data_IF_581343214343
#
_entry.id   IF_581343214343
#
_cell.length_a   1.000
_cell.length_b   1.000
_cell.length_c   1.000
_cell.angle_alpha   90.00
_cell.angle_beta   90.00
_cell.angle_gamma   90.00
#
_symmetry.space_group_name_H-M   'P 1'
#
loop_
_entity.id
_entity.type
_entity.pdbx_description
1 polymer ?
#
# COMPACT_ATOMS: atom_id res chain seq x y z
N UNK A 1 -43.62 -48.67 -60.10
CA UNK A 1 -42.38 -47.82 -60.08
C UNK A 1 -41.60 -47.16 -59.38
N UNK A 2 -40.55 -47.21 -58.65
CA UNK A 2 -40.33 -46.60 -57.05
C UNK A 2 -38.77 -45.83 -58.04
N UNK A 3 -39.02 -44.69 -57.64
CA UNK A 3 -37.75 -43.62 -58.28
C UNK A 3 -36.54 -43.92 -57.40
N UNK A 4 -35.28 -43.70 -57.88
CA UNK A 4 -34.21 -43.75 -56.95
C UNK A 4 -34.06 -42.69 -56.16
N UNK A 5 -33.88 -42.39 -54.61
CA UNK A 5 -33.41 -41.56 -53.78
C UNK A 5 -32.06 -41.09 -54.02
N UNK A 6 -31.76 -39.93 -54.14
CA UNK A 6 -29.82 -39.68 -54.72
C UNK A 6 -29.93 -39.51 -52.84
N UNK A 7 -28.90 -40.27 -52.42
CA UNK A 7 -28.42 -39.46 -50.84
C UNK A 7 -27.29 -38.84 -51.33
N UNK A 8 -27.85 -37.53 -50.38
CA UNK A 8 -26.87 -36.37 -50.45
C UNK A 8 -25.39 -36.99 -49.92
N UNK A 9 -24.21 -36.98 -50.03
CA UNK A 9 -23.17 -37.24 -48.98
C UNK A 9 -22.88 -36.31 -48.41
N UNK A 10 -22.68 -36.33 -46.79
CA UNK A 10 -22.46 -35.59 -46.06
C UNK A 10 -20.91 -35.02 -46.44
N UNK A 11 -20.39 -33.64 -46.40
CA UNK A 11 -19.54 -32.94 -46.84
C UNK A 11 -18.61 -33.13 -45.37
N UNK A 12 -17.61 -33.76 -44.70
CA UNK A 12 -17.05 -33.69 -43.91
C UNK A 12 -16.52 -31.98 -43.40
N UNK A 13 -17.17 -31.33 -42.75
CA UNK A 13 -16.42 -30.25 -41.90
C UNK A 13 -14.58 -30.59 -41.73
N UNK A 14 -14.10 -30.06 -42.34
CA UNK A 14 -12.76 -30.10 -41.66
C UNK A 14 -12.02 -29.71 -40.36
N UNK A 15 -12.19 -30.41 -39.49
CA UNK A 15 -11.52 -29.64 -38.16
C UNK A 15 -10.31 -29.27 -38.11
N UNK A 16 -10.02 -28.19 -38.38
CA UNK A 16 -8.88 -27.56 -38.34
C UNK A 16 -8.39 -27.99 -36.91
N UNK A 17 -7.45 -28.83 -36.74
CA UNK A 17 -7.11 -28.76 -35.23
C UNK A 17 -5.58 -27.72 -35.21
N UNK A 18 -5.08 -27.34 -34.02
CA UNK A 18 -4.04 -26.70 -33.63
C UNK A 18 -2.97 -27.66 -33.95
N UNK A 19 -1.83 -26.53 -34.46
CA UNK A 19 -0.54 -27.55 -34.67
C UNK A 19 0.25 -27.48 -33.74
N UNK A 20 0.71 -28.40 -33.17
CA UNK A 20 2.07 -28.35 -31.93
C UNK A 20 3.45 -27.50 -32.14
N UNK A 21 3.61 -26.68 -33.51
CA UNK A 21 4.58 -25.21 -33.52
C UNK A 21 3.46 -24.66 -33.21
N UNK A 22 2.19 -24.44 -33.67
CA UNK A 22 1.23 -22.91 -32.93
C UNK A 22 1.83 -23.15 -31.44
N UNK A 23 1.44 -23.92 -30.80
CA UNK A 23 1.07 -23.74 -29.12
C UNK A 23 3.09 -23.75 -28.63
N UNK A 24 4.36 -24.89 -29.84
CA UNK A 24 5.41 -23.76 -29.07
C UNK A 24 5.95 -22.47 -29.29
N UNK A 25 5.54 -22.02 -29.84
CA UNK A 25 5.34 -20.27 -30.11
C UNK A 25 5.17 -19.70 -29.11
N UNK A 26 3.87 -19.60 -29.13
CA UNK A 26 3.32 -19.08 -27.61
C UNK A 26 3.85 -19.36 -26.56
N UNK A 27 4.29 -20.64 -26.00
CA UNK A 27 4.95 -20.66 -24.59
C UNK A 27 6.55 -20.14 -24.78
N UNK A 28 7.08 -19.75 -25.97
CA UNK A 28 8.39 -18.97 -26.02
C UNK A 28 8.11 -17.69 -25.82
N UNK A 29 7.17 -16.99 -26.22
CA UNK A 29 6.78 -15.56 -26.39
C UNK A 29 6.46 -15.99 -24.79
N UNK A 30 5.41 -16.19 -24.15
CA UNK A 30 5.11 -16.10 -23.10
C UNK A 30 6.39 -16.34 -22.20
N UNK A 31 7.40 -16.83 -21.93
CA UNK A 31 8.61 -17.42 -21.44
C UNK A 31 9.49 -15.87 -21.29
N UNK A 32 9.65 -15.37 -23.00
CA UNK A 32 10.11 -13.95 -23.09
C UNK A 32 9.58 -12.90 -21.85
N UNK A 33 8.11 -13.13 -22.28
CA UNK A 33 7.31 -11.55 -21.62
C UNK A 33 7.34 -12.16 -20.16
N UNK A 34 7.62 -13.12 -19.66
CA UNK A 34 7.61 -13.14 -18.02
C UNK A 34 8.40 -12.45 -17.57
N UNK A 35 9.91 -12.62 -17.98
CA UNK A 35 11.21 -11.60 -17.30
C UNK A 35 10.56 -10.06 -17.61
N UNK A 36 10.14 -9.58 -18.16
CA UNK A 36 9.87 -7.88 -18.38
C UNK A 36 8.95 -7.85 -17.32
N UNK A 37 7.74 -8.73 -17.12
CA UNK A 37 6.35 -8.07 -16.33
C UNK A 37 6.83 -8.21 -14.65
N UNK A 38 7.83 -9.38 -14.11
CA UNK A 38 8.37 -9.25 -13.36
C UNK A 38 8.72 -8.19 -12.10
N UNK A 39 9.38 -7.49 -12.19
CA UNK A 39 10.18 -6.50 -11.54
C UNK A 39 9.58 -5.09 -10.96
N UNK A 40 8.32 -5.05 -12.05
CA UNK A 40 7.55 -3.33 -11.76
C UNK A 40 6.15 -3.99 -10.83
N UNK A 41 5.99 -4.90 -9.95
CA UNK A 41 4.80 -5.27 -9.45
C UNK A 41 5.42 -5.21 -8.15
N UNK A 42 6.71 -5.27 -7.54
CA UNK A 42 6.63 -5.56 -6.32
C UNK A 42 7.12 -3.92 -6.09
N UNK A 43 8.23 -2.94 -6.47
CA UNK A 43 8.07 -1.30 -6.12
C UNK A 43 6.95 -1.08 -5.89
N UNK A 44 6.02 -0.84 -6.93
CA UNK A 44 4.87 -0.49 -6.13
C UNK A 44 4.14 -0.33 -5.07
N UNK A 45 4.59 -1.70 -4.62
CA UNK A 45 3.75 -2.15 -3.00
C UNK A 45 4.49 -1.18 -2.59
N UNK A 46 5.69 -1.16 -2.13
CA UNK A 46 6.47 -0.29 -1.56
C UNK A 46 6.80 1.16 -1.13
N UNK A 47 6.25 1.89 -2.18
CA UNK A 47 6.09 3.47 -2.96
C UNK A 47 4.61 3.37 -2.24
N UNK A 48 3.64 2.50 -2.32
CA UNK A 48 2.21 2.92 -1.96
C UNK A 48 1.78 2.33 -0.68
N UNK A 49 2.86 2.03 0.03
CA UNK A 49 2.79 1.60 1.31
C UNK A 49 3.53 2.99 2.22
N UNK A 50 4.35 3.58 1.60
CA UNK A 50 5.11 5.01 1.78
C UNK A 50 4.57 5.93 1.76
N UNK A 51 3.68 6.20 0.91
CA UNK A 51 2.29 7.10 0.44
C UNK A 51 1.31 7.18 1.29
N UNK A 52 0.70 6.41 1.88
CA UNK A 52 0.02 6.00 2.90
C UNK A 52 -0.12 6.24 4.07
N UNK A 53 1.50 5.95 4.69
CA UNK A 53 2.42 6.32 5.69
C UNK A 53 1.98 7.87 6.28
N UNK A 54 2.90 8.22 4.87
CA UNK A 54 2.64 10.26 4.48
C UNK A 54 1.52 10.84 5.05
N UNK A 55 0.68 10.19 4.34
CA UNK A 55 -0.72 10.59 4.23
C UNK A 55 -1.35 10.44 5.80
N UNK A 56 -1.41 9.70 6.44
CA UNK A 56 -1.63 9.13 7.83
C UNK A 56 -1.01 10.30 8.63
N UNK A 57 0.65 10.61 8.52
CA UNK A 57 1.34 10.58 9.41
C UNK A 57 0.66 12.21 9.52
N UNK A 58 0.61 12.91 8.09
CA UNK A 58 -0.08 14.30 7.85
C UNK A 58 -1.15 14.64 8.72
N UNK A 59 -2.57 13.61 8.47
CA UNK A 59 -3.60 13.58 8.87
C UNK A 59 -3.36 13.79 10.63
N UNK A 60 -2.39 12.98 10.78
CA UNK A 60 -2.14 13.07 12.45
C UNK A 60 -1.78 14.16 13.18
N UNK A 61 -0.58 14.80 12.26
CA UNK A 61 -0.21 16.32 12.53
C UNK A 61 -1.28 17.47 12.81
N UNK A 62 -1.95 17.22 12.09
CA UNK A 62 -3.20 17.90 11.66
C UNK A 62 -4.25 18.17 12.52
N UNK A 63 -4.36 16.73 13.20
CA UNK A 63 -5.71 16.14 14.69
C UNK A 63 -4.77 16.75 15.87
N UNK A 64 -3.41 16.28 16.04
CA UNK A 64 -2.62 16.55 17.00
C UNK A 64 -2.93 18.20 17.19
N UNK A 65 -2.51 18.78 16.15
CA UNK A 65 -2.68 20.42 16.15
C UNK A 65 -3.80 20.59 16.92
N UNK A 66 -4.91 20.59 16.33
CA UNK A 66 -6.07 20.31 17.09
C UNK A 66 -6.75 20.24 18.62
N UNK A 67 -6.26 19.13 19.04
CA UNK A 67 -5.86 18.31 20.37
C UNK A 67 -4.83 19.40 20.85
N UNK A 68 -4.11 20.32 20.98
CA UNK A 68 -3.11 20.68 21.65
C UNK A 68 -4.29 22.34 21.52
N UNK A 69 -5.11 22.77 20.26
CA UNK A 69 -5.64 24.11 20.56
C UNK A 69 -6.90 23.96 21.31
N UNK A 70 -7.36 23.00 21.52
CA UNK A 70 -8.57 22.73 22.63
C UNK A 70 -8.03 22.39 24.02
N UNK A 71 -6.93 21.54 24.03
CA UNK A 71 -6.60 21.28 25.39
C UNK A 71 -5.84 21.78 25.93
N UNK A 72 -5.01 23.01 25.07
CA UNK A 72 -3.56 23.30 25.61
C UNK A 72 -2.17 22.42 25.76
N UNK A 73 -2.41 21.25 25.92
CA UNK A 73 -1.17 20.57 25.79
C UNK A 73 -1.27 19.62 25.11
N UNK A 74 0.11 18.92 24.36
CA UNK A 74 0.14 17.88 23.68
C UNK A 74 -0.68 16.25 24.05
N UNK A 75 -1.02 15.77 23.05
CA UNK A 75 -1.83 14.54 23.53
C UNK A 75 0.22 13.39 24.14
N UNK A 76 -0.74 12.50 25.14
CA UNK A 76 0.10 11.59 25.68
C UNK A 76 -0.25 10.20 24.91
N UNK A 77 -0.98 10.04 24.66
CA UNK A 77 -1.32 8.47 23.80
C UNK A 77 -2.10 8.98 22.85
N UNK A 78 -2.12 7.43 22.48
CA UNK A 78 -3.14 7.53 21.22
C UNK A 78 -4.97 7.85 21.41
N UNK A 79 -5.45 7.40 22.47
CA UNK A 79 -6.58 7.07 22.91
C UNK A 79 -7.20 8.06 23.59
N UNK A 80 -6.47 9.87 23.55
CA UNK A 80 -6.63 10.90 23.62
C UNK A 80 -7.19 11.45 22.32
N UNK A 81 -6.81 10.70 21.49
CA UNK A 81 -6.93 11.71 19.99
C UNK A 81 -8.55 10.65 19.48
N UNK A 82 -8.94 9.26 19.87
CA UNK A 82 -9.39 8.64 19.34
C UNK A 82 -10.76 8.28 20.40
N UNK A 83 -10.80 8.63 21.39
CA UNK A 83 -11.86 8.81 23.06
C UNK A 83 -12.21 10.22 22.91
N UNK A 84 -13.45 9.96 23.39
CA UNK A 84 -13.93 11.47 23.89
C UNK A 84 -13.49 11.79 25.15
N UNK A 85 -12.54 13.10 25.24
CA UNK A 85 -11.65 13.45 26.52
C UNK A 85 -12.29 14.70 26.87
N UNK A 86 -12.50 14.99 28.38
CA UNK A 86 -13.37 16.44 28.87
C UNK A 86 -14.34 16.59 28.30
N UNK A 87 -15.44 15.69 27.69
CA UNK A 87 -16.26 15.78 27.51
C UNK A 87 -16.66 16.18 25.41
N UNK A 88 -15.92 16.32 25.40
CA UNK A 88 -15.66 16.67 23.93
C UNK A 88 -15.46 15.49 23.43
N UNK A 89 -16.08 15.66 21.53
CA UNK A 89 -15.98 14.04 21.05
C UNK A 89 -14.93 14.01 20.35
N UNK A 90 -14.72 12.80 20.21
CA UNK A 90 -13.09 11.90 19.47
C UNK A 90 -12.71 13.02 18.64
N UNK A 91 -11.47 13.03 18.21
CA UNK A 91 -11.20 13.67 17.11
C UNK A 91 -10.69 12.71 15.78
N UNK A 92 -10.55 11.58 16.08
CA UNK A 92 -10.32 10.29 15.21
C UNK A 92 -11.34 9.47 15.59
N UNK A 93 -12.20 8.89 14.10
CA UNK A 93 -12.94 7.78 14.35
C UNK A 93 -12.40 6.61 14.19
N UNK A 94 -11.28 6.00 15.02
CA UNK A 94 -11.06 4.95 15.24
C UNK A 94 -11.21 4.31 16.71
N UNK A 95 -10.85 2.76 16.36
CA UNK A 95 -11.22 1.69 17.31
C UNK A 95 -10.06 1.41 18.30
N UNK A 96 -8.57 1.37 17.69
CA UNK A 96 -7.65 1.02 18.23
C UNK A 96 -6.74 2.12 17.71
N UNK A 97 -5.17 2.04 18.11
CA UNK A 97 -4.29 2.74 17.86
C UNK A 97 -3.82 2.42 16.40
N UNK A 98 -3.74 3.34 15.88
CA UNK A 98 -3.22 3.61 14.34
C UNK A 98 -1.41 2.78 14.49
N UNK A 99 -1.65 2.23 13.30
CA UNK A 99 -0.69 1.18 12.86
C UNK A 99 -0.41 1.89 11.29
N UNK A 100 1.24 1.95 11.33
CA UNK A 100 1.39 2.36 9.56
C UNK A 100 1.25 0.90 8.70
N UNK A 101 1.75 1.23 7.58
CA UNK A 101 1.54 0.02 6.13
C UNK A 101 2.06 -1.00 6.64
N UNK A 102 2.95 -1.59 7.48
CA UNK A 102 3.83 -2.27 7.94
C UNK A 102 3.38 -2.79 8.87
N UNK A 103 2.32 -2.58 10.27
CA UNK A 103 1.89 -2.78 10.93
C UNK A 103 2.69 -2.49 12.54
N UNK A 104 3.22 -1.44 12.56
CA UNK A 104 3.79 -1.27 13.36
C UNK A 104 3.01 0.36 14.04
N UNK A 105 2.60 0.29 15.38
CA UNK A 105 2.18 1.49 15.98
C UNK A 105 2.76 2.37 15.96
N UNK A 106 1.88 3.57 15.49
CA UNK A 106 2.62 5.30 15.79
C UNK A 106 3.10 5.63 17.03
N UNK A 107 4.34 5.72 16.91
CA UNK A 107 4.86 6.57 18.15
C UNK A 107 4.52 8.06 18.59
N UNK A 108 3.93 8.62 19.41
CA UNK A 108 3.81 10.00 19.67
C UNK A 108 5.15 10.59 20.73
N UNK A 109 6.00 11.58 20.01
CA UNK A 109 6.78 12.12 20.85
C UNK A 109 6.86 13.53 20.87
N UNK A 110 7.48 13.99 22.41
CA UNK A 110 7.43 15.42 22.30
C UNK A 110 8.63 15.81 20.97
N UNK A 111 8.26 17.37 20.46
CA UNK A 111 9.19 17.83 19.61
C UNK A 111 10.89 18.11 19.98
N UNK A 112 11.50 17.65 19.88
CA UNK A 112 13.16 18.20 20.49
C UNK A 112 13.29 19.47 20.07
N UNK A 113 12.79 19.97 18.86
CA UNK A 113 13.51 21.64 19.11
C UNK A 113 12.42 22.43 19.24
N UNK A 114 10.87 22.25 19.34
CA UNK A 114 10.03 22.81 18.71
C UNK A 114 8.57 22.57 20.37
N UNK A 115 8.51 23.88 21.17
CA UNK A 115 7.63 23.28 22.21
C UNK A 115 6.51 23.51 21.96
N UNK A 116 5.45 22.55 22.50
CA UNK A 116 4.44 22.28 22.14
C UNK A 116 4.17 21.66 20.40
N UNK A 117 5.10 20.88 20.09
CA UNK A 117 4.78 20.27 18.89
C UNK A 117 4.95 18.74 19.21
N UNK A 118 3.91 17.91 18.62
CA UNK A 118 4.01 16.43 18.82
C UNK A 118 5.00 15.94 17.35
N UNK A 119 5.95 14.86 17.82
CA UNK A 119 6.92 14.05 16.67
C UNK A 119 5.88 13.05 16.30
N UNK A 120 5.56 12.59 15.41
CA UNK A 120 4.69 11.37 15.06
C UNK A 120 5.94 11.11 14.58
N UNK A 121 6.10 9.40 14.73
CA UNK A 121 7.12 8.66 14.25
C UNK A 121 6.41 7.04 14.06
N UNK A 122 7.04 6.49 12.80
CA UNK A 122 6.23 5.49 11.91
C UNK A 122 7.76 4.71 11.62
N UNK A 123 7.98 3.52 12.63
CA UNK A 123 9.06 2.81 12.32
C UNK A 123 9.30 1.92 11.12
N UNK A 124 8.48 2.40 10.30
CA UNK A 124 8.98 2.20 8.91
C UNK A 124 8.80 0.60 8.31
N UNK A 125 9.27 0.47 7.23
CA UNK A 125 9.55 -1.17 6.81
C UNK A 125 10.40 -1.86 7.52
N UNK A 126 11.66 -1.52 7.95
CA UNK A 126 12.55 -2.22 9.41
C UNK A 126 11.77 -2.83 10.29
N UNK A 127 10.84 -1.64 10.85
CA UNK A 127 10.15 -2.16 12.35
C UNK A 127 11.02 -1.68 14.02
N UNK A 128 12.01 -0.57 13.46
CA UNK A 128 12.38 -0.44 14.87
C UNK A 128 12.72 0.82 14.66
N UNK A 129 12.24 2.06 15.53
CA UNK A 129 12.52 3.18 15.81
C UNK A 129 13.98 3.79 16.07
N UNK A 130 14.38 4.92 15.22
CA UNK A 130 15.27 5.17 15.46
C UNK A 130 16.12 5.08 14.48
N UNK A 131 16.09 4.27 13.15
CA UNK A 131 16.47 4.28 12.04
C UNK A 131 16.34 5.54 10.98
N UNK A 132 16.98 4.67 10.12
CA UNK A 132 17.22 5.98 8.62
C UNK A 132 15.57 5.84 7.47
N UNK A 133 15.00 5.01 7.99
CA UNK A 133 13.78 4.41 7.35
C UNK A 133 12.35 5.04 7.92
N UNK A 134 13.10 5.41 9.10
CA UNK A 134 11.20 5.96 9.83
C UNK A 134 10.69 7.52 9.43
N UNK A 135 9.44 7.25 9.48
CA UNK A 135 8.79 8.21 8.68
C UNK A 135 8.42 9.25 9.89
N UNK A 136 8.63 10.24 9.52
CA UNK A 136 8.34 11.55 11.14
C UNK A 136 7.79 12.31 10.70
N UNK A 137 6.85 13.43 11.36
CA UNK A 137 6.16 13.93 11.19
C UNK A 137 6.90 15.49 10.47
N UNK A 138 8.47 15.32 10.52
CA UNK A 138 9.23 16.26 10.11
C UNK A 138 9.71 16.07 8.64
N UNK A 139 9.61 14.30 8.57
CA UNK A 139 10.91 14.32 7.04
C UNK A 139 9.86 14.11 6.29
N UNK A 140 8.51 13.91 6.56
CA UNK A 140 7.43 12.99 5.69
C UNK A 140 7.76 13.16 4.25
N UNK A 141 7.52 14.94 3.87
CA UNK A 141 7.52 15.64 2.76
C UNK A 141 8.85 15.08 2.08
N UNK A 142 9.74 14.76 2.49
CA UNK A 142 11.04 15.08 1.78
C UNK A 142 11.47 13.45 1.79
N UNK A 143 10.86 12.51 2.42
CA UNK A 143 11.22 11.02 2.77
C UNK A 143 11.02 10.31 1.30
N UNK A 144 12.20 9.51 1.01
CA UNK A 144 11.86 8.66 -0.13
C UNK A 144 12.30 7.67 -0.16
N UNK A 145 11.67 6.17 -0.31
CA UNK A 145 12.09 5.08 -0.05
C UNK A 145 13.69 4.95 -0.46
N UNK A 146 14.46 4.09 0.56
CA UNK A 146 15.91 3.58 -0.07
C UNK A 146 15.57 3.17 -1.52
N UNK A 147 16.65 3.26 -2.66
CA UNK A 147 16.38 2.40 -3.37
C UNK A 147 17.21 0.94 -3.37
N UNK A 148 16.58 -0.28 -3.63
CA UNK A 148 17.18 -1.60 -3.09
C UNK A 148 18.03 -1.76 -3.78
N UNK A 149 19.15 -0.95 -4.50
CA UNK A 149 20.19 -1.02 -5.17
C UNK A 149 21.59 -0.79 -4.64
N UNK A 150 21.68 0.10 -3.44
CA UNK A 150 22.56 0.08 -2.34
C UNK A 150 22.85 -0.79 -1.19
N UNK A 151 23.40 -2.05 -1.43
CA UNK A 151 23.91 -2.81 -0.56
C UNK A 151 25.12 -4.20 -1.57
#
# INVERSE_FOLDING_TARGET
MPQPKKRLRPTLSQQRGFTLIELLVVIVILSLLAVFVAPNVLRNVDEAEVETTKNQVASFKETCKIFILKHRRIPENWEELYQSVDGKPALLDLEEDPTDAWGNVYELREHPEKTKQVLIVSAGPDGEFDTEDDITSDNFRKYKLPDAGDQ
#
